data_IF_848268443415
#
_entry.id   IF_848268443415
#
_cell.length_a   1.000
_cell.length_b   1.000
_cell.length_c   1.000
_cell.angle_alpha   90.00
_cell.angle_beta   90.00
_cell.angle_gamma   90.00
#
_symmetry.space_group_name_H-M   'P 1'
#
loop_
_entity.id
_entity.type
_entity.pdbx_description
1 polymer ?
#
# COMPACT_ATOMS: atom_id res chain seq x y z
N UNK A 1 -47.41 83.47 0.52
CA UNK A 1 -46.54 82.85 1.51
C UNK A 1 -46.57 81.17 1.48
N UNK A 2 -46.55 80.43 0.21
CA UNK A 2 -46.87 79.57 -0.09
C UNK A 2 -45.47 78.17 -0.16
N UNK A 3 -45.89 77.46 1.01
CA UNK A 3 -44.58 76.19 0.75
C UNK A 3 -44.63 75.03 0.49
N UNK A 4 -44.19 74.47 -0.96
CA UNK A 4 -44.77 73.56 -1.52
C UNK A 4 -43.57 72.50 -0.59
N UNK A 5 -44.80 71.29 -0.48
CA UNK A 5 -44.34 69.62 0.06
C UNK A 5 -43.98 69.29 -1.41
N UNK A 6 -42.54 68.23 -0.97
CA UNK A 6 -41.73 67.98 -2.23
C UNK A 6 -42.30 66.55 -1.30
N UNK A 7 -42.73 65.32 -1.73
CA UNK A 7 -43.37 64.37 -1.59
C UNK A 7 -42.16 63.17 -2.35
N UNK A 8 -41.02 62.72 -1.21
CA UNK A 8 -39.93 62.11 -1.57
C UNK A 8 -40.44 60.64 -1.93
N UNK A 9 -41.34 60.09 -2.59
CA UNK A 9 -40.71 58.45 -3.21
C UNK A 9 -40.24 57.65 -3.38
N UNK A 10 -39.86 57.23 -2.49
CA UNK A 10 -38.78 56.17 -1.97
C UNK A 10 -39.00 54.76 -2.85
N UNK A 11 -38.12 54.79 -4.05
CA UNK A 11 -38.37 53.03 -4.80
C UNK A 11 -36.87 52.35 -4.07
N UNK A 12 -37.90 51.39 -3.31
CA UNK A 12 -37.00 50.12 -2.97
C UNK A 12 -36.63 49.24 -4.03
N UNK A 13 -35.66 49.58 -5.08
CA UNK A 13 -35.21 48.26 -5.59
C UNK A 13 -34.70 47.20 -4.94
N UNK A 14 -35.57 45.98 -4.96
CA UNK A 14 -35.30 44.87 -4.13
C UNK A 14 -34.02 44.50 -5.02
N UNK A 15 -32.61 44.11 -4.49
CA UNK A 15 -31.53 43.60 -5.58
C UNK A 15 -31.89 41.91 -4.50
N UNK A 16 -32.04 40.84 -5.44
CA UNK A 16 -31.79 39.78 -5.25
C UNK A 16 -30.39 39.04 -6.05
N UNK A 17 -30.11 38.94 -4.65
CA UNK A 17 -28.28 38.19 -4.67
C UNK A 17 -29.13 36.88 -4.79
N UNK A 18 -29.15 36.40 -6.61
CA UNK A 18 -29.11 34.85 -6.83
C UNK A 18 -27.37 34.31 -6.26
N UNK A 19 -27.52 34.11 -5.30
CA UNK A 19 -26.09 33.23 -4.50
C UNK A 19 -26.21 31.48 -5.36
N UNK A 20 -25.52 31.68 -6.35
CA UNK A 20 -25.34 30.54 -7.17
C UNK A 20 -24.23 29.92 -6.69
N UNK A 21 -24.38 29.40 -5.73
CA UNK A 21 -23.32 28.39 -4.94
C UNK A 21 -22.89 27.09 -5.94
N UNK A 22 -21.67 27.40 -6.67
CA UNK A 22 -21.01 26.76 -7.15
C UNK A 22 -20.97 25.12 -6.08
N UNK A 23 -21.72 24.22 -6.24
CA UNK A 23 -21.02 22.80 -5.81
C UNK A 23 -20.05 22.68 -6.75
N UNK A 24 -18.57 23.01 -6.04
CA UNK A 24 -17.92 21.88 -6.27
C UNK A 24 -18.21 20.64 -6.42
N UNK A 25 -17.70 19.44 -7.13
CA UNK A 25 -17.90 17.81 -7.04
C UNK A 25 -16.94 17.53 -5.94
N UNK A 26 -17.55 17.15 -5.18
CA UNK A 26 -16.17 16.29 -4.17
C UNK A 26 -15.46 16.40 -5.02
N UNK A 27 -13.81 16.60 -4.59
CA UNK A 27 -12.82 16.09 -5.21
C UNK A 27 -12.79 14.40 -4.94
N UNK A 28 -12.91 13.69 -6.41
CA UNK A 28 -12.16 12.89 -6.35
C UNK A 28 -10.73 12.66 -5.33
N UNK A 29 -10.33 11.93 -4.96
CA UNK A 29 -9.17 11.73 -4.48
C UNK A 29 -8.26 11.02 -5.70
N UNK A 30 -7.65 11.56 -6.46
CA UNK A 30 -6.86 11.63 -6.94
C UNK A 30 -5.99 10.25 -6.62
N UNK A 31 -6.16 8.73 -6.95
CA UNK A 31 -5.66 7.91 -6.44
C UNK A 31 -4.63 7.78 -7.38
N UNK A 32 -3.28 8.70 -7.13
CA UNK A 32 -2.60 8.27 -8.53
C UNK A 32 -2.16 6.67 -8.56
N UNK A 33 -2.69 6.29 -9.60
CA UNK A 33 -2.28 5.26 -9.77
C UNK A 33 -0.99 5.11 -10.02
N UNK A 34 0.11 3.70 -9.08
CA UNK A 34 1.35 3.78 -9.10
C UNK A 34 1.09 3.06 -11.07
N UNK A 35 2.37 3.20 -11.57
CA UNK A 35 2.19 2.69 -12.93
C UNK A 35 3.66 1.90 -13.17
N UNK A 36 3.33 0.63 -13.51
CA UNK A 36 5.12 0.43 -13.81
C UNK A 36 6.04 0.63 -14.61
N UNK A 37 4.97 1.29 -16.04
CA UNK A 37 6.26 2.19 -16.80
C UNK A 37 6.88 3.30 -15.96
N UNK A 38 6.42 3.58 -14.62
CA UNK A 38 7.27 4.66 -13.99
C UNK A 38 8.52 3.99 -13.68
N UNK A 39 8.39 2.61 -13.10
CA UNK A 39 9.32 2.01 -12.54
C UNK A 39 10.38 1.97 -13.38
N UNK A 40 11.94 1.75 -13.24
CA UNK A 40 13.00 1.89 -13.72
C UNK A 40 13.53 0.58 -13.59
N UNK A 41 13.95 -0.23 -14.76
CA UNK A 41 14.10 -1.42 -14.82
C UNK A 41 15.23 -1.85 -13.81
N UNK A 42 15.07 -2.85 -12.96
CA UNK A 42 16.14 -3.16 -12.22
C UNK A 42 17.28 -3.85 -12.17
N UNK A 43 18.83 -2.90 -11.73
CA UNK A 43 19.73 -2.68 -11.89
C UNK A 43 20.93 -3.47 -10.82
N UNK A 44 20.04 -4.50 -9.93
CA UNK A 44 20.59 -4.57 -8.72
C UNK A 44 20.48 -4.21 -7.58
N UNK A 45 20.02 -3.48 -7.11
CA UNK A 45 19.61 -2.95 -5.63
C UNK A 45 17.56 -3.90 -5.98
N UNK A 46 17.35 -3.96 -4.04
CA UNK A 46 16.13 -4.99 -4.22
C UNK A 46 15.09 -3.61 -4.26
N UNK A 47 15.41 -2.92 -4.03
CA UNK A 47 14.02 -1.97 -4.37
C UNK A 47 14.72 -0.41 -4.81
N UNK A 48 13.35 0.44 -5.15
CA UNK A 48 13.72 2.12 -5.53
C UNK A 48 13.04 2.44 -4.90
N UNK A 49 13.35 3.77 -4.61
CA UNK A 49 11.93 4.76 -3.97
C UNK A 49 11.20 5.28 -5.08
N UNK A 50 9.97 5.31 -4.75
CA UNK A 50 8.84 5.77 -6.00
C UNK A 50 7.83 7.22 -5.09
N UNK A 51 7.70 7.88 -5.89
CA UNK A 51 6.56 9.16 -5.33
C UNK A 51 7.07 9.90 -4.68
N UNK A 52 8.99 9.99 -4.94
CA UNK A 52 9.57 10.84 -4.35
C UNK A 52 9.89 10.50 -2.49
N UNK A 53 9.51 9.39 -2.35
CA UNK A 53 9.60 8.50 -1.07
C UNK A 53 8.40 8.89 -0.40
N UNK A 54 7.46 9.18 -0.43
CA UNK A 54 6.45 10.09 -0.01
C UNK A 54 5.13 8.95 -0.33
N UNK A 55 4.28 8.70 0.68
CA UNK A 55 3.41 7.46 0.95
C UNK A 55 2.07 8.72 1.07
N UNK A 56 1.04 8.19 0.24
CA UNK A 56 -0.20 8.80 0.21
C UNK A 56 -1.30 8.26 0.51
N UNK A 57 -1.28 8.04 2.20
CA UNK A 57 -2.78 7.69 2.66
C UNK A 57 -3.32 8.59 3.11
N UNK A 58 -4.90 7.99 3.46
CA UNK A 58 -6.15 8.93 3.21
C UNK A 58 -6.01 9.68 4.93
N UNK A 59 -6.29 10.80 5.07
CA UNK A 59 -6.56 11.53 6.38
C UNK A 59 -7.18 10.69 7.40
N UNK A 60 -8.11 10.57 6.87
CA UNK A 60 -9.39 9.81 8.27
C UNK A 60 -8.87 8.53 8.57
N UNK A 61 -7.48 7.82 7.78
CA UNK A 61 -6.93 6.96 8.74
C UNK A 61 -5.61 7.02 9.20
N UNK A 62 -5.49 8.29 9.58
CA UNK A 62 -4.49 9.12 10.35
C UNK A 62 -4.79 8.68 12.39
N UNK A 63 -5.08 7.53 12.09
CA UNK A 63 -5.67 7.56 13.64
C UNK A 63 -5.15 6.32 14.41
N UNK A 64 -4.65 6.51 15.84
CA UNK A 64 -4.40 5.40 16.81
C UNK A 64 -5.15 4.40 16.92
N UNK A 65 -6.22 4.22 16.19
CA UNK A 65 -6.58 2.93 16.42
C UNK A 65 -6.35 1.41 15.66
N UNK A 66 -5.91 0.34 15.28
CA UNK A 66 -5.65 -0.54 14.66
C UNK A 66 -6.64 -0.95 14.24
N UNK A 67 -5.80 -1.30 12.65
CA UNK A 67 -6.79 -2.25 11.47
C UNK A 67 -5.82 -2.92 11.08
N UNK A 68 -6.47 -4.06 9.79
CA UNK A 68 -6.20 -4.63 8.98
C UNK A 68 -6.91 -4.94 8.31
N UNK A 69 -6.51 -4.91 6.78
CA UNK A 69 -7.34 -5.53 5.77
C UNK A 69 -6.88 -5.87 4.69
N UNK A 70 -7.59 -6.97 4.29
CA UNK A 70 -7.19 -7.46 2.36
C UNK A 70 -8.03 -7.56 1.64
N UNK A 71 -7.46 -7.03 0.53
CA UNK A 71 -8.46 -7.08 -0.43
C UNK A 71 -8.39 -8.83 -1.24
N UNK A 72 -10.21 -9.43 -1.73
CA UNK A 72 -10.73 -10.89 -1.99
C UNK A 72 -9.71 -10.96 -3.24
N UNK A 73 -9.45 -12.01 -4.01
CA UNK A 73 -8.40 -12.39 -4.41
C UNK A 73 -9.15 -12.31 -5.79
N UNK A 74 -8.31 -11.92 -7.02
CA UNK A 74 -8.96 -11.46 -8.02
C UNK A 74 -9.38 -12.78 -8.91
N UNK A 75 -10.01 -12.87 -10.37
CA UNK A 75 -10.92 -13.96 -11.07
C UNK A 75 -9.70 -14.80 -11.00
N UNK A 76 -7.90 -14.71 -11.52
CA UNK A 76 -6.88 -15.19 -11.56
C UNK A 76 -6.37 -16.30 -9.85
N UNK A 77 -7.10 -15.59 -8.96
CA UNK A 77 -6.39 -16.29 -7.63
C UNK A 77 -5.12 -15.17 -7.12
N UNK A 78 -5.00 -13.94 -8.01
CA UNK A 78 -4.12 -13.22 -7.38
C UNK A 78 -4.27 -12.19 -6.14
N UNK A 79 -3.43 -12.16 -4.83
CA UNK A 79 -3.55 -10.82 -3.96
C UNK A 79 -4.37 -9.46 -4.93
N UNK A 80 -4.71 -8.79 -4.03
CA UNK A 80 -4.83 -7.44 -4.35
C UNK A 80 -4.12 -6.54 -2.81
N UNK A 81 -4.24 -5.43 -2.64
CA UNK A 81 -3.69 -4.25 -1.73
C UNK A 81 -4.28 -5.33 -0.19
N UNK A 82 -2.92 -5.18 0.46
CA UNK A 82 -2.91 -5.85 2.15
C UNK A 82 -2.82 -4.33 2.51
N UNK A 83 -3.45 -3.67 3.77
CA UNK A 83 -3.49 -2.81 4.47
C UNK A 83 -3.45 -2.69 5.58
N UNK A 84 -3.21 -2.07 6.56
CA UNK A 84 -2.86 -2.07 7.84
C UNK A 84 -2.55 -0.81 8.65
N UNK A 85 -3.03 -0.38 9.93
CA UNK A 85 -2.50 0.84 11.07
C UNK A 85 -1.97 -0.18 11.90
N UNK A 86 -0.78 -0.33 11.86
CA UNK A 86 0.07 -1.49 12.77
C UNK A 86 0.11 -0.86 14.03
N UNK A 87 -0.30 -1.28 15.44
CA UNK A 87 0.00 -1.40 16.39
C UNK A 87 0.13 -2.23 17.25
N UNK A 88 0.63 -2.22 18.30
CA UNK A 88 1.34 -3.20 19.08
C UNK A 88 0.30 -4.39 19.83
N UNK A 89 -0.57 -3.91 19.77
CA UNK A 89 -2.54 -5.00 20.01
C UNK A 89 -2.52 -6.14 18.42
N UNK A 90 -1.90 -5.63 17.36
CA UNK A 90 -1.79 -6.21 16.31
C UNK A 90 -0.88 -7.45 16.15
N UNK A 91 0.45 -6.77 16.81
CA UNK A 91 1.68 -7.77 16.76
C UNK A 91 1.76 -9.07 17.46
N UNK A 92 2.25 -9.99 17.04
CA UNK A 92 1.69 -11.32 17.69
C UNK A 92 2.20 -11.76 18.96
N UNK A 93 1.01 -12.55 19.43
CA UNK A 93 1.69 -13.25 20.89
C UNK A 93 1.98 -14.34 20.96
N UNK A 94 1.64 -15.67 20.20
CA UNK A 94 2.22 -16.36 19.98
C UNK A 94 2.84 -16.85 18.19
N UNK A 95 3.69 -18.07 18.84
CA UNK A 95 4.94 -18.13 17.82
C UNK A 95 3.99 -18.29 16.22
N UNK A 96 4.50 -18.20 15.00
CA UNK A 96 4.37 -18.85 13.64
C UNK A 96 3.43 -19.59 13.79
N UNK A 97 2.99 -20.40 12.77
CA UNK A 97 2.12 -21.35 12.55
C UNK A 97 2.97 -22.07 10.67
N UNK A 98 2.15 -22.79 10.59
CA UNK A 98 2.64 -23.40 8.99
C UNK A 98 1.79 -22.50 8.15
N UNK A 99 2.50 -22.37 7.21
CA UNK A 99 1.77 -21.28 6.14
C UNK A 99 1.72 -21.99 4.66
N UNK A 100 2.08 -23.80 4.76
CA UNK A 100 2.26 -24.71 3.46
C UNK A 100 0.78 -25.08 2.96
N UNK A 101 -0.25 -24.79 3.42
CA UNK A 101 -1.63 -24.89 3.16
C UNK A 101 -2.15 -23.82 2.31
N UNK A 102 -1.31 -22.57 1.82
CA UNK A 102 -1.97 -21.96 0.81
C UNK A 102 -0.47 -21.54 -0.31
N UNK A 103 -1.67 -21.75 -1.40
CA UNK A 103 -1.08 -21.88 -2.63
C UNK A 103 -1.28 -20.59 -3.73
N UNK A 104 -0.16 -19.24 -3.59
CA UNK A 104 -0.91 -18.04 -4.26
C UNK A 104 -1.05 -18.34 -5.42
N UNK A 105 -1.08 -17.84 -6.70
CA UNK A 105 -0.77 -17.89 -7.84
C UNK A 105 0.43 -17.77 -8.56
N UNK A 106 0.54 -18.25 -9.72
CA UNK A 106 1.83 -18.40 -10.12
C UNK A 106 3.08 -19.68 -9.17
N UNK A 107 2.62 -20.21 -7.96
CA UNK A 107 3.30 -21.00 -7.32
C UNK A 107 4.02 -22.03 -8.22
N UNK A 108 5.12 -22.10 -8.58
CA UNK A 108 6.01 -22.99 -8.79
C UNK A 108 7.27 -22.99 -8.23
N UNK A 109 7.64 -24.34 -7.18
CA UNK A 109 8.52 -24.37 -6.64
C UNK A 109 9.82 -24.97 -6.47
N UNK A 110 10.40 -24.47 -7.63
CA UNK A 110 11.64 -25.92 -7.61
C UNK A 110 13.45 -24.92 -7.39
N UNK A 111 13.76 -25.75 -7.26
CA UNK A 111 15.82 -25.27 -6.53
C UNK A 111 15.80 -25.01 -7.69
N UNK A 112 16.96 -24.07 -7.17
CA UNK A 112 18.22 -23.48 -8.14
C UNK A 112 19.31 -23.44 -6.84
N UNK A 113 20.34 -23.48 -7.26
CA UNK A 113 21.73 -23.94 -6.37
C UNK A 113 21.51 -24.24 -5.20
N UNK A 114 20.27 -25.50 -4.81
CA UNK A 114 20.06 -26.03 -3.50
C UNK A 114 19.64 -25.30 -2.69
N UNK A 115 18.55 -23.98 -3.44
CA UNK A 115 17.97 -22.96 -2.72
C UNK A 115 16.56 -23.14 -3.47
N UNK A 116 15.20 -23.05 -2.96
CA UNK A 116 14.11 -22.58 -3.52
C UNK A 116 13.88 -21.43 -4.01
N UNK A 117 13.73 -21.10 -5.08
CA UNK A 117 13.44 -19.65 -5.98
C UNK A 117 12.28 -19.01 -5.42
N UNK A 118 11.16 -19.44 -4.67
CA UNK A 118 10.20 -18.60 -4.20
C UNK A 118 9.82 -19.18 -2.59
N UNK A 119 9.52 -18.14 -1.92
CA UNK A 119 8.89 -18.28 -0.42
C UNK A 119 7.43 -17.92 -1.03
N UNK A 120 6.32 -18.31 -0.04
CA UNK A 120 5.07 -17.81 0.18
C UNK A 120 5.16 -16.55 0.78
N UNK A 121 5.65 -15.49 0.18
CA UNK A 121 5.71 -14.13 0.85
C UNK A 121 4.67 -13.20 1.34
N UNK A 122 4.02 -13.17 2.48
CA UNK A 122 3.16 -12.50 3.19
C UNK A 122 3.74 -10.97 2.90
N UNK A 123 2.51 -10.27 2.18
CA UNK A 123 2.58 -8.84 1.74
C UNK A 123 2.75 -7.98 3.26
N UNK A 124 1.94 -7.93 4.71
CA UNK A 124 2.44 -7.92 5.66
C UNK A 124 2.78 -8.93 6.34
N UNK A 125 3.97 -8.62 6.83
CA UNK A 125 4.62 -9.69 7.70
C UNK A 125 4.12 -10.56 8.77
N UNK A 126 4.31 -11.65 9.32
CA UNK A 126 3.46 -12.32 10.25
C UNK A 126 4.19 -11.55 11.83
N UNK A 127 5.13 -10.70 11.85
CA UNK A 127 5.55 -9.69 12.43
C UNK A 127 5.06 -8.54 13.54
N UNK A 128 4.21 -8.82 12.35
CA UNK A 128 3.18 -6.87 12.05
C UNK A 128 1.85 -6.74 12.72
N UNK A 129 1.18 -8.21 12.09
CA UNK A 129 0.05 -8.81 12.58
C UNK A 129 -0.68 -9.41 12.59
N UNK A 130 -0.08 -10.85 13.03
CA UNK A 130 -0.06 -12.21 13.69
C UNK A 130 -0.52 -12.90 12.43
N UNK A 131 -0.74 -12.69 11.32
CA UNK A 131 -1.25 -13.47 10.46
C UNK A 131 -0.62 -14.27 10.00
N UNK A 132 -0.92 -15.87 9.41
CA UNK A 132 -0.17 -16.56 9.31
C UNK A 132 -0.83 -17.27 7.65
N UNK A 133 -1.90 -18.23 7.61
CA UNK A 133 -1.81 -19.02 6.86
C UNK A 133 -3.62 -18.46 5.08
N UNK A 134 -3.14 -16.70 5.65
CA UNK A 134 -3.87 -15.86 5.02
C UNK A 134 -4.11 -16.11 3.56
N UNK A 135 -4.52 -16.60 2.47
CA UNK A 135 -4.42 -16.35 1.17
C UNK A 135 -4.45 -15.10 0.52
N UNK A 136 -5.10 -14.29 1.23
CA UNK A 136 -5.33 -12.87 0.24
C UNK A 136 -4.28 -11.98 0.77
N UNK A 137 -3.35 -12.62 2.04
CA UNK A 137 -1.66 -12.40 2.24
C UNK A 137 -0.71 -12.53 1.47
N UNK A 138 -0.79 -13.64 1.03
CA UNK A 138 0.46 -14.19 0.74
C UNK A 138 0.64 -14.44 -0.97
N UNK A 139 1.89 -14.11 -1.48
CA UNK A 139 1.99 -13.99 -2.50
C UNK A 139 3.62 -15.07 -3.13
N UNK A 140 3.70 -15.76 -4.27
CA UNK A 140 4.49 -16.14 -4.82
C UNK A 140 5.34 -15.35 -5.33
N UNK A 141 6.48 -14.84 -4.31
CA UNK A 141 7.36 -13.73 -4.02
C UNK A 141 9.02 -14.68 -4.22
N UNK A 142 9.65 -14.07 -4.76
CA UNK A 142 11.68 -14.50 -4.40
C UNK A 142 12.12 -14.55 -3.33
N UNK A 143 12.86 -15.41 -2.89
CA UNK A 143 13.63 -15.20 -1.72
C UNK A 143 14.32 -13.99 -1.69
N UNK A 144 15.03 -13.48 -2.89
CA UNK A 144 15.45 -12.08 -2.81
C UNK A 144 14.57 -10.49 -2.38
N UNK A 145 13.63 -11.36 -3.20
CA UNK A 145 12.55 -9.95 -2.90
C UNK A 145 12.01 -9.81 -1.22
N UNK A 146 11.87 -11.17 -0.78
CA UNK A 146 11.20 -11.51 0.54
C UNK A 146 12.67 -10.82 1.71
N UNK A 147 13.65 -11.36 1.27
CA UNK A 147 14.13 -11.58 2.41
C UNK A 147 14.75 -10.43 2.11
N UNK A 148 15.75 -9.58 1.10
CA UNK A 148 16.39 -8.47 0.74
C UNK A 148 16.16 -7.48 0.33
N UNK A 149 14.86 -7.50 0.22
CA UNK A 149 13.75 -6.17 -0.07
C UNK A 149 12.93 -5.99 0.42
N UNK A 150 11.96 -6.70 1.41
CA UNK A 150 10.55 -6.58 2.14
C UNK A 150 10.83 -6.41 3.55
N UNK A 151 11.87 -7.62 3.81
CA UNK A 151 12.39 -7.68 5.42
C UNK A 151 12.51 -6.69 5.86
N UNK A 152 14.06 -5.87 5.42
CA UNK A 152 14.23 -4.55 6.19
C UNK A 152 13.32 -3.25 6.66
N UNK A 153 12.38 -3.22 5.54
CA UNK A 153 11.09 -2.30 5.40
C UNK A 153 10.35 -3.11 6.76
N UNK A 154 9.59 -4.16 6.61
CA UNK A 154 9.13 -4.58 7.94
C UNK A 154 9.57 -4.57 9.17
N UNK A 155 11.16 -5.32 9.75
CA UNK A 155 12.15 -4.22 10.40
C UNK A 155 11.55 -3.23 11.03
N UNK A 156 12.29 -2.47 10.16
CA UNK A 156 11.85 -0.34 10.57
C UNK A 156 10.19 -0.70 11.09
N UNK A 157 9.87 -0.88 10.42
CA UNK A 157 8.43 -1.24 10.90
C UNK A 157 7.75 -1.08 12.33
N UNK A 158 8.37 -2.87 12.94
CA UNK A 158 8.22 -3.64 14.09
C UNK A 158 8.75 -2.98 14.85
N UNK A 159 10.29 -2.61 14.27
CA UNK A 159 11.14 -2.18 15.72
C UNK A 159 10.34 -0.80 15.89
N UNK A 160 9.91 0.19 15.37
CA UNK A 160 9.21 1.44 15.84
C UNK A 160 8.06 1.07 16.51
N UNK A 161 7.03 0.38 15.69
CA UNK A 161 5.89 0.17 17.13
C UNK A 161 6.50 -0.35 18.52
N UNK A 162 7.55 -1.53 18.35
CA UNK A 162 7.41 -1.67 19.39
C UNK A 162 8.30 -0.68 20.79
N UNK A 163 8.98 0.16 19.85
CA UNK A 163 9.42 0.99 21.00
C UNK A 163 9.08 2.18 21.44
N UNK A 164 8.17 2.60 20.83
CA UNK A 164 7.20 3.86 20.95
C UNK A 164 6.10 3.32 21.43
N UNK A 165 5.17 2.54 20.94
CA UNK A 165 3.93 1.75 21.36
C UNK A 165 3.43 2.85 20.30
N UNK A 166 3.69 3.50 19.05
CA UNK A 166 2.66 4.36 18.25
C UNK A 166 2.61 3.43 17.18
N UNK A 167 1.53 3.98 16.23
CA UNK A 167 0.94 3.25 15.38
C UNK A 167 1.45 3.43 13.64
N UNK A 168 1.95 2.71 12.55
CA UNK A 168 2.31 3.24 11.24
C UNK A 168 0.82 2.41 10.40
N UNK A 169 0.60 3.28 9.72
CA UNK A 169 -0.24 2.84 8.79
C UNK A 169 1.14 2.31 7.26
N UNK A 170 0.64 0.75 7.14
CA UNK A 170 1.26 0.15 6.79
C UNK A 170 0.65 -0.77 5.04
N UNK A 171 0.75 -0.62 3.85
CA UNK A 171 0.32 -0.64 3.02
C UNK A 171 1.03 -1.24 1.61
N UNK A 172 0.65 -2.73 1.16
CA UNK A 172 1.18 -3.11 0.33
C UNK A 172 0.77 -3.32 -0.99
N UNK A 173 1.06 -3.14 -2.06
CA UNK A 173 0.13 -3.38 -3.17
C UNK A 173 1.09 -4.32 -4.13
N UNK A 174 0.85 -5.66 -4.43
CA UNK A 174 1.51 -6.84 -5.79
C UNK A 174 1.27 -6.18 -7.13
N UNK A 175 2.08 -5.74 -8.02
CA UNK A 175 2.19 -5.17 -8.77
C UNK A 175 1.99 -6.07 -9.97
N UNK A 176 0.46 -6.40 -10.31
CA UNK A 176 0.58 -7.59 -11.59
C UNK A 176 0.46 -7.07 -13.13
N UNK A 177 1.31 -7.34 -14.17
CA UNK A 177 0.89 -7.12 -15.59
C UNK A 177 0.05 -7.81 -16.02
N UNK A 178 -1.09 -7.38 -16.67
CA UNK A 178 -1.83 -8.00 -17.66
C UNK A 178 -2.50 -8.99 -16.54
N UNK A 179 -2.49 -10.44 -17.21
CA UNK A 179 -2.81 -11.47 -16.94
C UNK A 179 -1.43 -12.46 -16.26
N UNK A 180 -0.72 -12.17 -15.63
CA UNK A 180 0.81 -12.53 -14.91
C UNK A 180 -0.06 -13.55 -13.93
N UNK A 181 0.38 -14.08 -13.57
CA UNK A 181 0.11 -14.92 -12.26
C UNK A 181 1.43 -14.75 -11.21
N UNK A 182 2.30 -14.42 -11.48
CA UNK A 182 3.16 -14.03 -10.55
C UNK A 182 3.79 -12.04 -10.38
N UNK A 183 4.04 -11.64 -9.41
CA UNK A 183 3.46 -10.12 -9.40
C UNK A 183 5.17 -9.78 -10.06
N UNK A 184 5.14 -8.75 -10.80
CA UNK A 184 6.31 -8.01 -11.04
C UNK A 184 7.40 -7.81 -10.01
N UNK A 185 6.50 -7.19 -8.62
CA UNK A 185 7.16 -6.88 -7.44
C UNK A 185 6.01 -6.09 -6.52
N UNK A 186 6.28 -5.27 -5.74
CA UNK A 186 5.08 -4.63 -4.72
C UNK A 186 5.68 -3.20 -4.34
N UNK A 187 4.33 -2.50 -4.32
CA UNK A 187 4.72 -0.95 -3.69
C UNK A 187 4.55 -1.45 -2.23
N UNK A 188 5.59 -0.72 -1.80
CA UNK A 188 5.36 -1.08 0.30
C UNK A 188 5.39 0.85 0.79
N UNK A 189 4.35 1.27 1.02
CA UNK A 189 4.23 2.33 1.58
C UNK A 189 4.36 2.36 3.24
N UNK A 190 4.54 3.62 4.31
CA UNK A 190 5.01 3.44 5.42
C UNK A 190 4.80 4.70 6.29
N UNK A 191 3.67 4.80 6.96
CA UNK A 191 3.71 6.81 7.66
C UNK A 191 3.37 6.19 8.80
N UNK A 192 4.37 6.41 10.42
CA UNK A 192 4.36 6.50 11.50
C UNK A 192 3.21 7.85 11.71
N UNK A 193 1.99 7.56 12.57
CA UNK A 193 0.62 8.17 12.76
C UNK A 193 0.73 9.77 13.80
N UNK A 194 1.53 9.03 15.11
CA UNK A 194 1.52 10.17 16.12
C UNK A 194 3.05 11.34 16.18
N UNK A 195 3.81 10.73 15.15
CA UNK A 195 4.88 11.53 14.88
C UNK A 195 4.88 12.19 13.66
N UNK A 196 3.91 12.32 13.02
CA UNK A 196 3.37 12.81 11.27
C UNK A 196 4.55 12.47 10.42
N UNK A 197 4.87 10.99 10.42
CA UNK A 197 6.26 10.47 9.42
C UNK A 197 7.55 10.84 9.92
N UNK A 198 7.96 11.46 11.31
CA UNK A 198 8.80 11.24 12.00
C UNK A 198 9.68 9.95 11.67
N UNK A 199 9.39 8.97 12.89
CA UNK A 199 9.61 7.47 13.08
C UNK A 199 10.07 7.07 11.87
N UNK A 200 8.95 6.99 10.84
CA UNK A 200 8.98 6.33 9.98
C UNK A 200 8.05 6.81 8.78
N UNK A 201 8.67 6.94 7.46
CA UNK A 201 8.35 7.33 6.28
C UNK A 201 9.02 6.68 5.35
N UNK A 202 7.91 6.14 4.71
CA UNK A 202 8.54 5.44 2.91
C UNK A 202 7.70 4.91 2.21
N UNK A 203 7.77 5.12 0.66
CA UNK A 203 7.02 4.59 -0.26
C UNK A 203 7.85 4.35 -1.10
N UNK A 204 8.19 2.72 -1.14
CA UNK A 204 8.89 1.84 -2.55
C UNK A 204 8.82 1.06 -3.33
N UNK A 205 9.02 0.90 -4.22
CA UNK A 205 8.84 -0.29 -5.19
C UNK A 205 9.63 -1.61 -4.95
N UNK A 206 9.37 -2.57 -4.15
CA UNK A 206 10.64 -3.96 -4.06
C UNK A 206 10.47 -4.90 -5.47
N UNK A 207 11.04 -5.04 -5.77
CA UNK A 207 11.51 -6.21 -7.66
C UNK A 207 11.29 -7.51 -6.71
N UNK A 208 9.90 -8.43 -7.47
CA UNK A 208 10.09 -9.45 -7.74
C UNK A 208 10.96 -10.36 -8.25
N UNK A 209 12.15 -10.41 -8.12
CA UNK A 209 13.44 -10.81 -9.39
C UNK A 209 14.33 -11.48 -7.99
N UNK A 210 15.31 -12.40 -8.69
CA UNK A 210 16.23 -13.59 -8.19
C UNK A 210 17.44 -13.07 -9.04
N UNK A 211 18.69 -12.91 -8.44
CA UNK A 211 19.88 -12.10 -9.43
C UNK A 211 20.39 -13.65 -9.99
N UNK A 212 20.55 -14.07 -11.31
CA UNK A 212 20.98 -15.06 -11.97
C UNK A 212 20.10 -15.72 -12.64
N UNK A 213 18.47 -15.82 -12.21
CA UNK A 213 17.76 -16.28 -12.95
C UNK A 213 16.67 -15.63 -13.58
N UNK A 214 16.03 -15.91 -14.85
CA UNK A 214 14.92 -15.45 -15.83
C UNK A 214 13.55 -15.61 -15.13
N UNK A 215 12.50 -14.91 -15.08
CA UNK A 215 11.57 -15.13 -14.12
C UNK A 215 10.39 -14.98 -15.40
N UNK A 216 9.79 -16.04 -15.65
CA UNK A 216 8.36 -16.04 -16.80
C UNK A 216 6.58 -15.82 -15.49
N UNK A 217 6.91 -14.47 -15.48
CA UNK A 217 5.90 -13.71 -14.74
C UNK A 217 4.32 -14.36 -15.23
N UNK A 218 4.41 -14.49 -16.28
CA UNK A 218 3.27 -15.50 -16.59
C UNK A 218 2.61 -16.37 -16.00
N UNK A 219 3.31 -17.42 -15.72
CA UNK A 219 3.59 -18.63 -15.01
C UNK A 219 4.39 -19.01 -13.72
N UNK A 220 5.03 -18.34 -13.47
CA UNK A 220 5.74 -18.34 -12.15
C UNK A 220 7.09 -19.70 -12.95
N UNK A 221 7.66 -20.07 -13.92
CA UNK A 221 8.34 -21.06 -14.15
C UNK A 221 9.92 -19.95 -14.10
N UNK A 222 11.13 -20.47 -13.52
CA UNK A 222 12.04 -19.94 -13.60
C UNK A 222 13.36 -20.36 -15.02
N UNK A 223 13.43 -19.65 -15.59
CA UNK A 223 14.78 -20.04 -16.50
C UNK A 223 16.11 -19.87 -16.11
N UNK A 224 16.80 -20.85 -16.11
CA UNK A 224 18.51 -20.64 -16.69
C UNK A 224 18.83 -19.31 -17.13
#
# INVERSE_FOLDING_TARGET
MNRTRISLTAALLSLCLLLSGCMMPPAEGTVTSFSLEDIPAWSGEPYVAVDGNQPDFPEEDMTSVSFETYSELDTLGRCGVAYANVGQDLMPTEDRESISSVTPSGWINREYDGEYLYNRCHLIGFQLTGENANEENLITGTRYMNVDGMLPFENLVADYVKETDNHVLYRVTPVFEGQNLVASGVQMEAWSVEDEGEGVCFNVYVYNVQPGITIDYATGEGLD
#
